data_IF_834612106748
#
_entry.id   IF_834612106748
#
_cell.length_a   1.000
_cell.length_b   1.000
_cell.length_c   1.000
_cell.angle_alpha   90.00
_cell.angle_beta   90.00
_cell.angle_gamma   90.00
#
_symmetry.space_group_name_H-M   'P 1'
#
loop_
_entity.id
_entity.type
_entity.pdbx_description
1 polymer ?
#
# COMPACT_ATOMS: atom_id res chain seq x y z
N UNK A 1 -47.19 20.60 15.30
CA UNK A 1 -46.22 19.64 14.32
C UNK A 1 -44.97 19.67 14.65
N UNK A 2 -44.15 19.09 15.13
CA UNK A 2 -42.46 19.84 14.78
C UNK A 2 -42.39 18.55 14.08
N UNK A 3 -41.65 20.02 12.67
CA UNK A 3 -40.48 19.08 11.77
C UNK A 3 -39.33 19.18 12.21
N UNK A 4 -38.48 17.46 12.21
CA UNK A 4 -37.30 17.10 12.46
C UNK A 4 -36.52 17.32 11.50
N UNK A 5 -35.57 17.80 10.65
CA UNK A 5 -34.83 18.06 9.87
C UNK A 5 -33.79 17.60 10.27
N UNK A 6 -33.97 16.74 10.04
CA UNK A 6 -32.46 15.45 9.68
C UNK A 6 -31.46 16.47 8.94
N UNK A 7 -29.99 16.39 9.72
CA UNK A 7 -28.79 17.21 8.67
C UNK A 7 -28.36 15.72 8.68
N UNK A 8 -27.88 15.41 7.05
CA UNK A 8 -27.22 14.13 7.02
C UNK A 8 -25.89 14.90 7.25
N UNK A 9 -25.12 14.41 7.45
CA UNK A 9 -23.50 14.94 7.19
C UNK A 9 -22.93 13.82 6.18
N UNK A 10 -22.78 14.32 5.47
CA UNK A 10 -21.87 13.51 4.31
C UNK A 10 -20.66 14.06 4.42
N UNK A 11 -19.76 13.06 5.28
CA UNK A 11 -18.37 13.15 5.40
C UNK A 11 -17.69 12.64 4.16
N UNK A 12 -17.01 13.64 3.35
CA UNK A 12 -16.33 13.81 2.30
C UNK A 12 -15.23 13.06 2.85
N UNK A 13 -14.50 11.48 2.33
CA UNK A 13 -12.89 11.32 2.62
C UNK A 13 -11.82 12.03 1.89
N UNK A 14 -11.22 12.95 2.91
CA UNK A 14 -10.44 14.08 2.51
C UNK A 14 -9.31 13.48 1.23
N UNK A 15 -9.46 13.94 0.40
CA UNK A 15 -8.64 13.54 -0.94
C UNK A 15 -7.17 14.65 -0.57
N UNK A 16 -6.62 13.58 0.31
CA UNK A 16 -5.50 14.42 0.86
C UNK A 16 -4.21 14.12 -0.42
N UNK A 17 -4.48 13.72 -1.87
CA UNK A 17 -3.60 13.66 -2.91
C UNK A 17 -4.09 15.07 -3.71
N UNK A 18 -4.84 15.82 -3.14
CA UNK A 18 -5.19 17.07 -4.15
C UNK A 18 -4.36 18.22 -4.27
N UNK A 19 -3.06 18.15 -2.98
CA UNK A 19 -2.62 19.52 -2.43
C UNK A 19 -1.70 19.17 -3.15
N UNK A 20 -0.87 17.95 -3.29
CA UNK A 20 0.82 17.44 -3.71
C UNK A 20 0.60 17.92 -4.82
N UNK A 21 2.00 19.19 -4.71
CA UNK A 21 2.02 19.53 -6.29
C UNK A 21 2.96 19.28 -6.88
N UNK A 22 4.52 18.28 -6.09
CA UNK A 22 5.14 17.58 -7.42
C UNK A 22 4.46 15.94 -7.77
N UNK A 23 4.84 15.96 -9.21
CA UNK A 23 4.31 15.02 -9.68
C UNK A 23 4.74 13.78 -9.75
N UNK A 24 6.28 13.70 -9.62
CA UNK A 24 6.92 12.59 -8.84
C UNK A 24 6.42 11.85 -6.92
N UNK A 25 6.12 13.21 -6.56
CA UNK A 25 5.69 12.93 -5.03
C UNK A 25 4.32 12.13 -5.40
N UNK A 26 3.63 12.63 -6.37
CA UNK A 26 1.68 12.15 -6.52
C UNK A 26 2.23 10.84 -6.32
N UNK A 27 3.10 10.45 -7.99
CA UNK A 27 3.28 8.81 -8.30
C UNK A 27 3.55 8.31 -7.46
N UNK A 28 4.37 8.21 -6.23
CA UNK A 28 4.86 7.34 -5.00
C UNK A 28 3.62 6.69 -4.36
N UNK A 29 3.02 8.81 -3.72
CA UNK A 29 1.81 8.12 -3.17
C UNK A 29 0.59 7.25 -3.61
N UNK A 30 0.66 7.58 -4.94
CA UNK A 30 -0.14 6.66 -5.52
C UNK A 30 -0.02 5.43 -5.77
N UNK A 31 1.32 5.05 -5.82
CA UNK A 31 1.98 3.81 -6.12
C UNK A 31 1.50 2.81 -4.60
N UNK A 32 2.05 3.69 -3.49
CA UNK A 32 1.59 3.25 -1.98
C UNK A 32 0.14 3.14 -1.92
N UNK A 33 -0.81 4.02 -2.19
CA UNK A 33 -1.90 3.73 -2.32
C UNK A 33 -2.76 2.46 -2.96
N UNK A 34 -2.16 2.05 -4.04
CA UNK A 34 -2.42 0.97 -4.55
C UNK A 34 -2.25 -0.25 -3.90
N UNK A 35 -0.66 -0.51 -3.19
CA UNK A 35 -0.55 -1.41 -2.15
C UNK A 35 -1.17 -1.55 -1.41
N UNK A 36 -1.81 -0.45 -0.75
CA UNK A 36 -2.39 -0.58 0.71
C UNK A 36 -3.69 -1.18 0.40
N UNK A 37 -4.28 -0.55 -0.71
CA UNK A 37 -6.14 -1.06 -1.41
C UNK A 37 -5.65 -2.28 -1.44
N UNK A 38 -4.77 -2.81 -2.33
CA UNK A 38 -4.80 -3.86 -2.69
C UNK A 38 -4.54 -5.31 -1.22
N UNK A 39 -3.43 -4.99 -0.45
CA UNK A 39 -3.58 -5.80 0.87
C UNK A 39 -4.98 -5.82 1.49
N UNK A 40 -5.59 -4.62 1.38
CA UNK A 40 -6.56 -4.63 2.25
C UNK A 40 -7.84 -5.53 1.52
N UNK A 41 -8.19 -5.91 0.05
CA UNK A 41 -8.52 -6.62 -0.63
C UNK A 41 -8.42 -8.16 -0.53
N UNK A 42 -7.10 -8.24 -0.64
CA UNK A 42 -6.45 -9.87 0.23
C UNK A 42 -7.01 -10.08 1.34
N UNK A 43 -6.55 -9.01 2.67
CA UNK A 43 -7.20 -9.48 3.45
C UNK A 43 -8.60 -9.61 4.17
N UNK A 44 -9.51 -8.93 3.15
CA UNK A 44 -11.18 -9.10 3.37
C UNK A 44 -11.64 -10.65 3.02
N UNK A 45 -10.93 -11.06 1.51
CA UNK A 45 -10.77 -12.60 1.10
C UNK A 45 -10.42 -13.37 2.18
N UNK A 46 -9.35 -13.08 3.01
CA UNK A 46 -8.71 -14.18 4.58
C UNK A 46 -9.76 -14.34 5.67
N UNK A 47 -10.15 -13.14 5.55
CA UNK A 47 -11.30 -12.89 6.84
C UNK A 47 -12.63 -13.36 6.37
N UNK A 48 -12.87 -13.99 5.27
CA UNK A 48 -14.82 -13.91 4.70
C UNK A 48 -15.14 -12.87 4.63
N UNK A 49 -14.73 -11.49 4.73
CA UNK A 49 -15.59 -10.48 4.16
C UNK A 49 -16.19 -9.71 3.01
N UNK A 50 -14.86 -10.69 2.29
CA UNK A 50 -15.25 -10.63 0.35
C UNK A 50 -15.37 -11.61 0.54
N UNK A 51 -16.00 -12.03 -0.79
CA UNK A 51 -16.28 -13.50 -1.30
C UNK A 51 -15.01 -14.36 -1.95
N UNK A 52 -14.00 -15.07 -1.36
CA UNK A 52 -12.78 -15.44 -1.92
C UNK A 52 -13.56 -16.45 -3.53
N UNK A 53 -12.21 -16.24 -4.15
CA UNK A 53 -11.98 -16.94 -5.47
C UNK A 53 -10.81 -17.39 -5.73
N UNK A 54 -10.16 -18.38 -6.09
CA UNK A 54 -8.84 -18.18 -6.54
C UNK A 54 -8.31 -16.97 -7.68
N UNK A 55 -9.03 -16.99 -8.77
CA UNK A 55 -8.89 -15.91 -9.45
C UNK A 55 -8.83 -14.55 -8.82
N UNK A 56 -9.69 -14.47 -7.70
CA UNK A 56 -10.02 -12.99 -7.46
C UNK A 56 -8.66 -12.92 -6.57
N UNK A 57 -7.97 -13.53 -5.32
CA UNK A 57 -7.13 -14.05 -4.91
C UNK A 57 -5.46 -13.47 -5.85
N UNK A 58 -5.07 -14.31 -7.17
CA UNK A 58 -4.41 -14.65 -7.97
C UNK A 58 -4.32 -13.11 -8.87
N UNK A 59 -5.16 -12.46 -8.96
CA UNK A 59 -5.43 -11.22 -9.76
C UNK A 59 -4.83 -10.22 -8.37
N UNK A 60 -5.07 -10.18 -7.38
CA UNK A 60 -4.53 -9.16 -6.73
C UNK A 60 -3.30 -9.75 -6.07
N UNK A 61 -2.70 -10.69 -6.25
CA UNK A 61 -1.34 -11.08 -5.66
C UNK A 61 -0.33 -9.97 -6.92
N UNK A 62 -1.38 -10.80 -8.10
CA UNK A 62 -0.52 -10.19 -9.09
C UNK A 62 -0.39 -8.17 -9.19
N UNK A 63 -1.50 -8.08 -9.06
CA UNK A 63 -1.86 -6.22 -8.85
C UNK A 63 -0.70 -5.88 -8.19
N UNK A 64 -0.21 -6.40 -6.84
CA UNK A 64 0.43 -6.19 -5.69
C UNK A 64 1.91 -6.71 -6.25
N UNK A 65 2.26 -7.61 -6.73
CA UNK A 65 3.71 -7.74 -7.55
C UNK A 65 3.99 -7.03 -8.48
N UNK A 66 3.27 -6.36 -9.41
CA UNK A 66 3.33 -4.68 -10.54
C UNK A 66 3.76 -3.71 -9.77
N UNK A 67 2.90 -3.42 -8.77
CA UNK A 67 2.82 -2.34 -7.86
C UNK A 67 4.66 -2.51 -6.76
N UNK A 68 4.66 -3.56 -6.17
CA UNK A 68 6.33 -4.09 -5.97
C UNK A 68 7.31 -3.43 -6.44
N UNK A 69 7.14 -4.64 -8.03
CA UNK A 69 8.37 -3.76 -8.48
C UNK A 69 8.60 -2.81 -9.25
N UNK A 70 7.76 -1.88 -9.08
CA UNK A 70 7.56 -0.61 -9.51
C UNK A 70 8.03 0.41 -8.43
N UNK A 71 8.47 -0.14 -7.71
CA UNK A 71 8.62 0.81 -5.78
C UNK A 71 10.39 1.00 -6.01
N UNK A 72 10.87 1.34 -6.80
CA UNK A 72 12.17 1.28 -7.12
C UNK A 72 12.44 2.78 -8.25
N UNK A 73 11.99 2.39 -9.29
CA UNK A 73 11.52 3.46 -10.19
C UNK A 73 10.83 4.75 -9.64
N UNK A 74 9.84 4.47 -9.05
CA UNK A 74 8.85 5.84 -8.14
C UNK A 74 9.67 6.83 -7.35
N UNK A 75 10.77 5.60 -7.20
CA UNK A 75 11.37 6.19 -5.71
C UNK A 75 13.09 6.86 -6.10
N UNK A 76 13.33 6.71 -7.18
CA UNK A 76 14.78 6.71 -7.95
C UNK A 76 15.38 8.53 -8.10
N UNK A 77 14.00 9.31 -8.28
CA UNK A 77 14.74 10.81 -8.36
C UNK A 77 14.57 11.17 -6.77
N UNK A 78 15.21 11.88 -5.98
CA UNK A 78 15.16 12.55 -4.64
C UNK A 78 14.46 13.88 -4.82
N UNK A 79 13.06 13.53 -5.22
CA UNK A 79 11.82 14.90 -5.14
C UNK A 79 11.18 14.69 -4.12
N UNK A 80 11.06 16.15 -3.45
CA UNK A 80 10.23 15.97 -2.56
C UNK A 80 8.97 17.12 -2.80
N UNK A 81 8.04 16.94 -1.42
CA UNK A 81 6.87 18.20 -1.62
C UNK A 81 6.66 17.86 0.13
N UNK A 82 5.89 19.34 0.60
CA UNK A 82 5.66 19.45 1.95
C UNK A 82 5.34 18.53 2.40
N UNK A 83 3.71 17.89 1.73
CA UNK A 83 3.03 16.35 1.95
C UNK A 83 3.86 15.44 1.63
N UNK A 84 4.71 14.96 1.32
CA UNK A 84 5.38 13.61 1.21
C UNK A 84 5.89 13.06 2.68
N UNK A 85 5.64 12.16 2.82
CA UNK A 85 5.58 11.30 4.02
C UNK A 85 7.33 10.35 3.21
N UNK A 86 8.13 10.54 2.32
CA UNK A 86 9.53 10.15 2.25
C UNK A 86 10.53 10.49 2.72
N UNK A 87 10.99 9.78 3.81
CA UNK A 87 12.17 10.43 4.55
C UNK A 87 13.56 10.45 3.44
N UNK A 88 14.33 11.60 3.77
CA UNK A 88 16.09 11.47 2.55
C UNK A 88 16.53 10.29 3.04
N UNK A 89 16.65 9.24 4.07
CA UNK A 89 17.17 8.42 4.50
C UNK A 89 17.16 7.36 3.30
N UNK A 90 15.73 7.23 2.59
CA UNK A 90 15.84 6.40 0.86
C UNK A 90 17.31 6.99 0.20
N UNK A 91 17.46 7.86 0.24
CA UNK A 91 18.30 8.48 -0.50
C UNK A 91 20.04 8.34 -0.40
N UNK A 92 19.66 8.14 1.02
CA UNK A 92 21.10 8.11 1.79
C UNK A 92 21.78 6.95 1.92
N UNK A 93 20.61 5.92 2.02
CA UNK A 93 20.46 4.43 2.02
C UNK A 93 20.13 4.02 0.81
N UNK A 94 20.24 4.50 -0.11
CA UNK A 94 19.62 3.54 -1.48
C UNK A 94 19.12 2.23 -1.73
N UNK A 95 20.57 1.25 -1.46
CA UNK A 95 21.11 0.11 -1.45
C UNK A 95 20.14 -1.02 -0.64
N UNK A 96 19.88 -0.29 0.65
CA UNK A 96 19.01 -0.81 1.69
C UNK A 96 18.03 -0.48 1.36
N UNK A 97 17.45 0.50 1.06
CA UNK A 97 16.03 0.74 0.45
C UNK A 97 16.00 -0.33 -0.80
N UNK A 98 15.79 -0.11 -1.89
CA UNK A 98 16.15 -1.51 -2.52
C UNK A 98 16.32 -2.98 -2.10
N UNK A 99 16.97 -3.45 -1.21
CA UNK A 99 17.09 -4.69 -0.57
C UNK A 99 15.45 -4.94 0.40
N UNK A 100 15.11 -3.81 0.62
CA UNK A 100 13.61 -3.98 1.20
C UNK A 100 12.44 -4.09 0.37
N UNK A 101 12.54 -3.44 -0.84
CA UNK A 101 11.76 -3.58 -1.78
C UNK A 101 11.63 -4.92 -2.58
N UNK A 102 12.90 -5.42 -2.83
CA UNK A 102 13.18 -6.80 -3.03
C UNK A 102 12.75 -7.56 -2.03
N UNK A 103 12.33 -7.63 -0.86
CA UNK A 103 12.29 -8.67 0.61
C UNK A 103 10.72 -8.34 0.33
N UNK A 104 9.98 -7.13 -0.08
CA UNK A 104 8.66 -7.14 0.07
C UNK A 104 8.06 -7.71 -1.47
N UNK A 105 8.48 -7.60 -2.37
CA UNK A 105 8.32 -8.76 -3.57
C UNK A 105 8.51 -10.28 -3.52
N UNK A 106 9.47 -10.39 -2.87
CA UNK A 106 9.95 -11.95 -2.55
C UNK A 106 8.75 -12.42 -1.39
N UNK A 107 8.21 -11.59 -0.86
CA UNK A 107 7.69 -12.02 0.25
C UNK A 107 5.95 -12.22 -0.58
N UNK A 108 5.89 -11.26 -1.50
CA UNK A 108 4.56 -11.56 -2.04
C UNK A 108 4.89 -13.21 -3.06
N UNK A 109 5.73 -12.93 -3.59
CA UNK A 109 5.88 -14.10 -4.31
C UNK A 109 5.47 -15.67 -3.45
N UNK A 110 5.82 -15.87 -2.42
CA UNK A 110 5.28 -16.89 -1.64
C UNK A 110 4.09 -16.45 -0.92
N UNK A 111 3.13 -15.49 -1.15
CA UNK A 111 1.64 -15.96 -0.85
C UNK A 111 1.22 -16.93 -2.01
N UNK A 112 0.46 -17.72 -1.42
CA UNK A 112 -0.67 -19.05 -1.45
C UNK A 112 -1.75 -18.29 -1.78
N UNK A 113 -2.50 -18.78 -3.03
CA UNK A 113 -3.57 -17.93 -3.13
C UNK A 113 -4.89 -19.14 -3.14
N UNK A 114 -4.32 -20.64 -3.15
CA UNK A 114 -5.42 -21.45 -3.23
C UNK A 114 -6.57 -21.45 -2.45
N UNK A 115 -6.72 -20.89 -1.08
CA UNK A 115 -7.76 -20.53 -0.56
C UNK A 115 -7.85 -19.39 0.58
N UNK A 116 -8.87 -18.93 1.25
CA UNK A 116 -8.94 -17.80 2.52
C UNK A 116 -7.63 -18.27 3.35
N UNK A 117 -7.44 -19.45 3.66
CA UNK A 117 -7.08 -19.84 4.86
C UNK A 117 -4.96 -19.71 4.43
N UNK A 118 -4.58 -19.73 3.13
CA UNK A 118 -3.78 -19.96 2.74
C UNK A 118 -3.17 -18.73 2.23
N UNK A 119 -4.02 -17.26 2.02
CA UNK A 119 -4.33 -15.87 1.61
C UNK A 119 -3.82 -15.25 3.13
N UNK A 120 -4.56 -15.80 4.45
CA UNK A 120 -4.16 -15.21 6.26
C UNK A 120 -2.99 -15.46 6.41
N UNK A 121 -2.29 -16.80 6.01
CA UNK A 121 -0.84 -17.56 6.58
C UNK A 121 0.03 -16.52 6.02
N UNK A 122 0.26 -16.24 4.94
CA UNK A 122 1.01 -15.66 4.20
C UNK A 122 0.90 -13.80 4.66
N UNK A 123 -0.48 -13.14 4.88
CA UNK A 123 -0.64 -11.57 5.29
C UNK A 123 0.39 -10.94 6.04
N UNK A 124 0.55 -11.80 7.23
CA UNK A 124 1.50 -11.55 8.18
C UNK A 124 3.02 -11.44 7.82
N UNK A 125 3.73 -12.15 6.81
CA UNK A 125 5.31 -11.93 6.72
C UNK A 125 5.00 -10.74 5.98
N UNK A 126 4.48 -10.50 4.82
CA UNK A 126 3.47 -9.53 3.69
C UNK A 126 3.77 -7.68 4.85
N UNK A 127 3.27 -8.14 5.94
CA UNK A 127 3.19 -6.46 6.65
C UNK A 127 3.96 -6.63 7.50
N UNK A 128 4.74 -7.46 8.01
CA UNK A 128 6.16 -7.19 8.66
C UNK A 128 7.22 -6.72 7.16
N UNK A 129 7.24 -6.85 6.36
CA UNK A 129 8.05 -6.18 5.30
C UNK A 129 7.70 -4.78 4.75
N UNK A 130 6.55 -4.29 5.11
CA UNK A 130 6.06 -3.04 4.61
C UNK A 130 6.16 -2.72 6.14
N UNK A 131 6.23 -3.31 7.17
CA UNK A 131 6.80 -2.13 8.58
C UNK A 131 7.99 -2.14 8.53
N UNK A 132 8.96 -3.03 8.02
CA UNK A 132 10.33 -3.13 8.42
C UNK A 132 10.90 -1.53 7.34
N UNK A 133 10.20 -1.65 6.38
CA UNK A 133 10.89 -0.60 5.39
C UNK A 133 10.05 0.54 6.00
N UNK A 134 9.08 0.99 6.09
CA UNK A 134 8.50 2.42 6.69
C UNK A 134 8.77 2.82 7.72
N UNK A 135 9.54 1.83 8.42
CA UNK A 135 10.26 2.01 10.25
C UNK A 135 11.32 3.19 9.79
N UNK A 136 12.66 2.64 8.87
CA UNK A 136 13.64 3.21 8.17
C UNK A 136 13.42 4.75 7.14
N UNK A 137 12.21 4.24 6.23
CA UNK A 137 12.33 4.88 5.26
C UNK A 137 10.89 6.02 4.83
N UNK A 138 10.12 5.89 6.31
CA UNK A 138 9.08 6.79 6.17
C UNK A 138 8.88 7.77 7.26
N UNK A 139 8.79 8.77 7.34
CA UNK A 139 8.83 9.82 8.06
C UNK A 139 7.72 9.38 9.06
N UNK A 140 8.04 9.85 10.43
CA UNK A 140 6.99 9.93 11.21
C UNK A 140 5.91 11.28 11.80
N UNK A 141 5.06 11.49 11.19
CA UNK A 141 3.79 12.36 11.91
C UNK A 141 3.68 12.21 13.48
#
# INVERSE_FOLDING_TARGET
ILSIVSIIFLTIPALAHENVKNDTVKQRMQLMKVIKDTMATIGKMARGVDPFTEESAEKAKQTLLNAAADIENKFKLNETDPLSESSPAIWENWEDFVDKADDFSFMIEGLETASAESLSAGLGNIGQSCGSCHKSFRLKK
#
